data_IF_173981575134
#
_entry.id   IF_173981575134
#
_cell.length_a   1.000
_cell.length_b   1.000
_cell.length_c   1.000
_cell.angle_alpha   90.00
_cell.angle_beta   90.00
_cell.angle_gamma   90.00
#
_symmetry.space_group_name_H-M   'P 1'
#
loop_
_entity.id
_entity.type
_entity.pdbx_description
1 polymer ?
#
# COMPACT_ATOMS: atom_id res chain seq x y z
N UNK A 1 -4.32 19.85 6.59
CA UNK A 1 -3.97 20.91 5.90
C UNK A 1 -2.90 21.95 5.68
N UNK A 2 -2.51 22.33 4.82
CA UNK A 2 -1.45 23.10 4.73
C UNK A 2 -1.88 24.84 4.32
N UNK A 3 -1.95 25.38 5.16
CA UNK A 3 -1.92 26.75 5.74
C UNK A 3 -1.40 27.40 4.29
N UNK A 4 -2.10 29.26 3.46
CA UNK A 4 -1.02 29.20 2.55
C UNK A 4 -0.09 29.98 3.07
N UNK A 5 1.21 29.82 2.68
CA UNK A 5 2.32 30.80 2.97
C UNK A 5 3.34 29.94 3.43
N UNK A 6 3.44 28.64 2.99
CA UNK A 6 4.76 27.62 3.24
C UNK A 6 5.36 27.73 1.56
N UNK A 7 6.08 28.19 1.27
CA UNK A 7 7.09 27.97 0.07
C UNK A 7 8.42 27.62 0.28
N UNK A 8 9.09 26.77 -0.79
CA UNK A 8 10.75 26.46 -0.75
C UNK A 8 10.36 24.89 -0.05
N UNK A 9 11.56 24.98 0.94
CA UNK A 9 11.94 23.84 1.68
C UNK A 9 11.23 23.40 2.92
N UNK A 10 10.69 24.94 3.31
CA UNK A 10 9.83 24.44 4.46
C UNK A 10 8.28 24.04 4.23
N UNK A 11 7.89 24.17 2.89
CA UNK A 11 6.89 23.32 2.57
C UNK A 11 7.43 21.81 2.53
N UNK A 12 8.45 20.94 2.33
CA UNK A 12 8.37 20.26 1.70
C UNK A 12 8.83 19.49 3.61
N UNK A 13 9.41 20.23 4.52
CA UNK A 13 9.25 19.43 5.92
C UNK A 13 8.27 19.73 6.48
N UNK A 14 7.45 20.40 6.34
CA UNK A 14 5.97 19.85 6.49
C UNK A 14 5.42 19.08 5.84
N UNK A 15 5.22 19.01 4.15
CA UNK A 15 4.78 17.60 4.14
C UNK A 15 5.15 16.48 4.55
N UNK A 16 6.48 16.21 4.81
CA UNK A 16 6.86 15.15 5.18
C UNK A 16 6.66 14.58 6.08
N UNK A 17 6.54 15.77 7.90
CA UNK A 17 5.67 15.77 9.15
C UNK A 17 4.06 14.95 8.62
N UNK A 18 3.49 15.38 7.28
CA UNK A 18 1.91 15.01 7.59
C UNK A 18 1.96 13.84 6.89
N UNK A 19 2.86 13.52 5.72
CA UNK A 19 2.94 11.89 5.75
C UNK A 19 3.59 10.81 6.28
N UNK A 20 4.52 11.48 7.86
CA UNK A 20 4.53 10.62 8.67
C UNK A 20 3.55 10.35 9.71
N UNK A 21 3.41 11.86 10.11
CA UNK A 21 1.84 11.15 10.95
C UNK A 21 0.56 10.48 10.40
N UNK A 22 0.63 10.43 9.14
CA UNK A 22 -0.35 9.40 8.15
C UNK A 22 0.19 7.94 8.63
N UNK A 23 1.45 7.69 8.14
CA UNK A 23 1.70 6.24 8.48
C UNK A 23 1.75 5.90 9.67
N UNK A 24 2.04 6.90 10.93
CA UNK A 24 1.52 6.44 12.29
C UNK A 24 0.75 6.41 12.55
N UNK A 25 -0.43 6.69 12.18
CA UNK A 25 -1.65 6.92 12.40
C UNK A 25 -2.57 5.43 11.64
N UNK A 26 -2.10 5.45 10.75
CA UNK A 26 -1.91 3.50 10.22
C UNK A 26 -1.85 2.70 10.51
N UNK A 27 -0.37 2.78 10.78
CA UNK A 27 0.21 1.37 11.62
C UNK A 27 -0.57 1.67 13.02
N UNK A 28 -0.54 2.24 13.97
CA UNK A 28 -1.50 2.30 15.61
C UNK A 28 -2.98 1.78 15.21
N UNK A 29 -3.64 2.25 14.06
CA UNK A 29 -5.02 1.61 14.15
C UNK A 29 -5.51 0.82 13.43
N UNK A 30 -4.74 0.84 12.56
CA UNK A 30 -4.92 -0.23 11.07
C UNK A 30 -4.25 -1.80 11.52
N UNK A 31 -4.98 -2.88 11.87
CA UNK A 31 -4.37 -3.96 12.14
C UNK A 31 -3.70 -4.75 10.53
N UNK A 32 -4.70 -4.71 9.43
CA UNK A 32 -3.99 -5.24 8.45
C UNK A 32 -3.15 -4.47 7.60
N UNK A 33 -3.00 -2.96 7.88
CA UNK A 33 -2.25 -2.36 7.28
C UNK A 33 -0.55 -2.68 8.08
N UNK A 34 -0.40 -3.52 9.56
CA UNK A 34 0.50 -3.85 10.06
C UNK A 34 0.73 -5.41 9.87
N UNK A 35 0.03 -5.92 9.01
CA UNK A 35 0.28 -7.33 8.75
C UNK A 35 0.57 -7.45 7.23
N UNK A 36 0.49 -6.57 6.15
CA UNK A 36 0.65 -6.16 4.96
C UNK A 36 2.30 -5.49 4.95
N UNK A 37 2.40 -4.99 6.21
CA UNK A 37 3.47 -3.83 6.16
C UNK A 37 4.94 -4.85 6.71
N UNK A 38 4.63 -5.76 7.39
CA UNK A 38 4.76 -6.81 8.29
C UNK A 38 5.51 -8.32 7.15
N UNK A 39 4.58 -8.35 6.23
CA UNK A 39 5.21 -9.02 4.78
C UNK A 39 5.64 -8.37 4.00
N UNK A 40 5.82 -6.91 3.78
CA UNK A 40 6.35 -6.06 3.28
C UNK A 40 7.99 -6.41 3.81
N UNK A 41 8.55 -6.42 4.45
CA UNK A 41 9.93 -6.45 5.55
C UNK A 41 10.06 -7.52 5.01
N UNK A 42 9.40 -8.95 5.01
CA UNK A 42 9.81 -10.07 4.68
C UNK A 42 10.03 -10.65 3.16
N UNK A 43 9.06 -9.56 2.51
CA UNK A 43 8.79 -10.31 1.29
C UNK A 43 9.80 -9.49 0.10
N UNK A 44 9.92 -7.89 0.24
CA UNK A 44 10.63 -7.04 0.18
C UNK A 44 12.83 -7.53 -0.12
N UNK A 45 13.20 -7.96 0.95
CA UNK A 45 14.50 -8.40 1.03
C UNK A 45 14.49 -9.90 -0.26
N UNK A 46 13.11 -10.60 -0.07
CA UNK A 46 13.49 -11.56 -1.05
C UNK A 46 13.13 -11.60 -2.16
N UNK A 47 11.78 -10.43 -2.49
CA UNK A 47 11.92 -10.14 -4.13
C UNK A 47 13.61 -9.46 -4.61
N UNK A 48 13.96 -8.85 -3.81
CA UNK A 48 15.23 -7.80 -3.93
C UNK A 48 16.83 -9.35 -4.29
N UNK A 49 16.49 -10.16 -3.41
CA UNK A 49 17.48 -11.29 -3.92
C UNK A 49 16.62 -12.38 -4.91
N UNK A 50 15.91 -12.50 -4.85
CA UNK A 50 15.40 -13.87 -6.13
C UNK A 50 15.12 -12.77 -7.89
N UNK A 51 14.79 -11.89 -7.86
CA UNK A 51 14.77 -10.95 -9.31
C UNK A 51 16.34 -11.12 -9.80
N UNK A 52 16.06 -11.41 -11.26
CA UNK A 52 17.29 -11.59 -11.55
C UNK A 52 17.69 -10.05 -12.74
N UNK A 53 16.70 -9.52 -12.81
CA UNK A 53 16.64 -8.17 -13.89
C UNK A 53 16.53 -6.94 -12.85
N UNK A 54 16.76 -6.01 -13.40
CA UNK A 54 16.01 -4.24 -12.45
C UNK A 54 14.28 -4.58 -12.64
N UNK A 55 14.03 -4.63 -13.64
CA UNK A 55 12.41 -4.51 -13.89
C UNK A 55 11.71 -5.80 -13.39
N UNK A 56 12.27 -6.78 -12.85
CA UNK A 56 11.69 -7.99 -12.19
C UNK A 56 12.02 -7.77 -10.69
N UNK A 57 13.00 -7.11 -9.70
CA UNK A 57 12.62 -6.43 -9.18
C UNK A 57 12.24 -5.24 -8.42
N UNK A 58 12.02 -4.54 -9.70
CA UNK A 58 10.98 -3.52 -9.63
C UNK A 58 9.34 -3.81 -9.50
N UNK A 59 9.09 -5.07 -10.12
CA UNK A 59 7.42 -5.02 -10.41
C UNK A 59 7.49 -6.22 -8.99
N UNK A 60 8.77 -6.61 -8.18
CA UNK A 60 8.16 -7.73 -6.87
C UNK A 60 7.71 -7.05 -5.66
N UNK A 61 8.85 -5.66 -5.96
CA UNK A 61 8.80 -4.82 -4.93
C UNK A 61 7.48 -3.98 -5.00
N UNK A 62 7.62 -3.02 -6.09
CA UNK A 62 6.34 -2.56 -6.62
C UNK A 62 5.04 -2.85 -6.59
N UNK A 63 4.78 -4.12 -6.48
CA UNK A 63 3.26 -4.75 -6.29
C UNK A 63 3.16 -4.86 -5.18
N UNK A 64 4.07 -5.31 -3.94
CA UNK A 64 3.89 -4.86 -2.45
C UNK A 64 3.70 -3.45 -1.30
N UNK A 65 4.70 -2.68 -2.77
CA UNK A 65 3.88 -1.54 -2.27
C UNK A 65 2.92 -0.64 -2.75
N UNK A 66 2.63 -1.43 -3.86
CA UNK A 66 0.94 -1.08 -4.23
C UNK A 66 0.05 -1.51 -2.97
N UNK A 67 0.08 -2.89 -2.31
CA UNK A 67 -0.55 -3.02 -1.12
C UNK A 67 -0.48 -2.14 -0.23
N UNK A 68 0.35 -1.76 0.19
CA UNK A 68 0.22 -0.62 1.36
C UNK A 68 0.31 0.35 0.82
N UNK A 69 0.11 1.14 -0.54
CA UNK A 69 -1.08 2.61 -0.69
C UNK A 69 -2.11 2.09 -0.84
N UNK A 70 -3.21 0.89 -1.29
CA UNK A 70 -4.04 0.71 -1.38
C UNK A 70 -4.90 0.86 0.28
N UNK A 71 -4.26 -0.13 0.85
CA UNK A 71 -4.23 0.08 2.15
C UNK A 71 -4.82 1.20 2.54
N UNK A 72 -3.30 1.95 2.66
CA UNK A 72 -3.36 3.56 3.58
C UNK A 72 -4.83 3.90 2.45
N UNK A 73 -4.67 3.52 1.73
CA UNK A 73 -6.19 4.82 1.21
C UNK A 73 -7.79 3.90 1.61
N UNK A 74 -7.89 2.65 1.69
CA UNK A 74 -8.72 1.95 1.97
C UNK A 74 -9.48 2.93 3.59
N UNK A 75 -8.26 2.60 4.62
CA UNK A 75 -8.29 3.40 6.05
C UNK A 75 -8.26 4.57 5.80
N UNK A 76 -7.84 5.46 4.88
CA UNK A 76 -8.55 6.97 4.67
C UNK A 76 -9.73 7.04 4.23
N UNK A 77 -10.35 6.05 3.52
CA UNK A 77 -11.92 6.02 3.34
C UNK A 77 -12.09 5.60 4.26
N UNK A 78 -12.32 5.06 5.32
CA UNK A 78 -13.20 4.32 6.55
C UNK A 78 -13.31 4.96 7.55
N UNK A 79 -11.95 5.82 7.95
CA UNK A 79 -11.38 7.22 8.38
C UNK A 79 -12.60 8.53 8.61
N UNK A 80 -12.98 8.49 7.41
CA UNK A 80 -13.91 9.34 6.73
C UNK A 80 -15.44 9.04 6.88
N UNK A 81 -15.66 7.84 6.50
CA UNK A 81 -16.95 6.87 6.53
C UNK A 81 -17.55 6.75 7.91
N UNK A 82 -16.62 6.73 8.50
CA UNK A 82 -16.75 6.79 10.49
C UNK A 82 -16.91 7.60 11.05
N UNK A 83 -16.50 8.94 10.74
CA UNK A 83 -16.75 9.97 11.32
C UNK A 83 -18.42 10.60 11.46
N UNK A 84 -18.73 10.32 10.60
CA UNK A 84 -20.70 10.51 10.50
C UNK A 84 -21.08 9.65 11.84
N UNK A 85 -20.87 8.74 12.09
CA UNK A 85 -20.98 7.94 13.63
C UNK A 85 -22.63 7.42 13.78
N UNK A 86 -23.57 7.79 13.73
CA UNK A 86 -24.97 7.89 13.93
C UNK A 86 -25.73 7.19 13.01
N UNK A 87 -25.99 6.70 12.26
CA UNK A 87 -26.71 5.99 11.55
C UNK A 87 -26.09 4.73 9.68
N UNK A 88 -25.92 3.42 9.89
CA UNK A 88 -25.78 2.65 9.24
C UNK A 88 -26.76 2.94 7.77
N UNK A 89 -25.52 4.00 7.09
CA UNK A 89 -26.28 4.18 5.82
C UNK A 89 -25.70 3.49 4.67
N UNK A 90 -26.43 2.42 3.83
CA UNK A 90 -26.41 1.69 2.94
C UNK A 90 -24.91 2.09 1.93
N UNK A 91 -24.45 3.52 1.18
CA UNK A 91 -23.19 4.15 1.04
C UNK A 91 -22.56 4.01 1.77
N UNK A 92 -22.51 4.24 2.73
CA UNK A 92 -21.16 4.26 3.95
C UNK A 92 -20.81 2.53 4.35
N UNK A 93 -21.45 1.38 3.77
CA UNK A 93 -21.33 0.27 3.75
C UNK A 93 -20.60 0.12 2.51
N UNK A 94 -21.23 0.12 1.44
CA UNK A 94 -20.24 -0.19 -0.15
C UNK A 94 -19.16 0.66 0.21
N UNK A 95 -19.06 2.26 0.67
CA UNK A 95 -17.92 2.21 0.50
C UNK A 95 -16.50 1.72 0.65
N UNK A 96 -17.07 0.89 2.35
CA UNK A 96 -15.75 0.13 3.29
C UNK A 96 -15.58 -1.07 2.20
N UNK A 97 -16.96 -1.75 1.74
CA UNK A 97 -16.85 -2.89 0.85
C UNK A 97 -16.00 -2.85 -0.14
N UNK A 98 -16.01 -1.73 -1.30
CA UNK A 98 -15.45 -1.66 -2.23
C UNK A 98 -13.67 -1.08 -2.10
N UNK A 99 -13.66 -0.38 -0.97
CA UNK A 99 -12.27 -0.06 -0.19
C UNK A 99 -11.55 -1.80 -0.10
N UNK A 100 -12.43 -2.51 1.04
CA UNK A 100 -11.68 -3.38 0.74
C UNK A 100 -11.66 -4.65 -0.20
N UNK A 101 -12.14 -4.05 -1.18
CA UNK A 101 -12.15 -5.08 -2.24
C UNK A 101 -10.77 -4.76 -3.19
N UNK A 102 -10.46 -3.78 -3.59
CA UNK A 102 -9.20 -2.99 -3.53
C UNK A 102 -8.05 -3.86 -3.36
N UNK A 103 -8.14 -3.39 -2.07
CA UNK A 103 -6.87 -4.23 -1.04
C UNK A 103 -6.42 -5.59 -1.70
N UNK A 104 -8.29 -6.49 -1.96
CA UNK A 104 -7.94 -7.77 -2.23
C UNK A 104 -7.23 -7.74 -3.56
N UNK A 105 -7.75 -6.96 -4.79
CA UNK A 105 -7.29 -6.81 -5.73
C UNK A 105 -5.86 -6.54 -6.12
N UNK A 106 -5.37 -5.63 -5.30
CA UNK A 106 -3.86 -5.25 -5.23
C UNK A 106 -2.94 -6.33 -4.19
N UNK A 107 -3.73 -7.12 -3.23
CA UNK A 107 -2.89 -8.61 -3.18
C UNK A 107 -2.78 -9.83 -4.00
N UNK A 108 -4.36 -9.62 -4.66
CA UNK A 108 -3.78 -10.74 -5.89
C UNK A 108 -3.04 -10.31 -6.99
N UNK A 109 -3.05 -8.90 -7.47
CA UNK A 109 -2.03 -8.30 -8.44
C UNK A 109 -0.60 -8.72 -7.68
N UNK A 110 -0.20 -8.57 -6.81
CA UNK A 110 1.24 -8.73 -5.59
C UNK A 110 1.23 -10.67 -5.47
N UNK A 111 0.16 -11.26 -5.25
CA UNK A 111 0.26 -12.81 -5.63
C UNK A 111 0.64 -13.26 -6.99
N UNK A 112 0.04 -12.69 -8.02
CA UNK A 112 0.39 -12.77 -9.70
C UNK A 112 1.76 -12.77 -10.14
N UNK A 113 1.72 -11.47 -9.31
CA UNK A 113 3.09 -10.57 -10.20
C UNK A 113 4.37 -11.47 -9.53
N UNK A 114 4.21 -12.35 -8.56
CA UNK A 114 5.07 -12.79 -8.00
C UNK A 114 5.17 -14.50 -8.13
N UNK A 115 4.47 -15.16 -8.56
CA UNK A 115 4.10 -16.44 -9.33
C UNK A 115 4.73 -16.30 -10.62
N UNK A 116 4.35 -15.17 -11.38
CA UNK A 116 4.71 -15.26 -12.86
C UNK A 116 6.58 -14.92 -12.90
N UNK A 117 6.70 -14.22 -11.72
CA UNK A 117 8.23 -14.14 -11.99
C UNK A 117 8.98 -15.37 -11.19
N UNK A 118 8.27 -15.66 -10.29
CA UNK A 118 8.96 -17.35 -9.67
C UNK A 118 8.75 -18.64 -10.28
N UNK A 119 7.86 -18.66 -10.98
CA UNK A 119 7.54 -19.91 -11.69
C UNK A 119 7.87 -19.99 -13.32
N UNK A 120 7.78 -18.65 -14.26
CA UNK A 120 7.97 -18.91 -15.42
C UNK A 120 9.69 -17.78 -15.25
N UNK A 121 10.40 -18.00 -14.64
CA UNK A 121 11.87 -17.38 -14.66
C UNK A 121 12.10 -17.42 -16.14
N UNK A 122 12.59 -16.21 -16.82
CA UNK A 122 12.91 -16.08 -17.93
C UNK A 122 13.54 -16.94 -18.52
N UNK A 123 13.85 -17.96 -19.11
CA UNK A 123 14.82 -18.23 -19.64
C UNK A 123 16.02 -17.74 -20.14
N UNK A 124 16.51 -17.73 -18.99
CA UNK A 124 18.12 -16.86 -19.45
C UNK A 124 19.24 -18.32 -18.37
N UNK A 125 18.53 -19.22 -18.12
CA UNK A 125 19.24 -20.18 -17.32
C UNK A 125 19.37 -21.07 -18.69
N UNK A 126 19.61 -21.14 -19.74
CA UNK A 126 20.08 -22.19 -20.49
C UNK A 126 20.96 -21.67 -21.66
N UNK A 127 21.86 -20.43 -21.60
CA UNK A 127 22.95 -20.21 -22.73
C UNK A 127 23.68 -19.96 -21.38
#
# INVERSE_FOLDING_TARGET
MSKPGNTGITRIIKAAGYSWAGLKAAFTHEAAFRQELALCLVLIPVGLWQGQSGIERTLLIGSLLLVLIVELLNSAIEAVVDRFGGEQHELSGRAKDIGSAAVFVALLNAAVTWALILIFPAVHKLL
#
